data_IF_091400428974
#
_entry.id   IF_091400428974
#
_cell.length_a   1.000
_cell.length_b   1.000
_cell.length_c   1.000
_cell.angle_alpha   90.00
_cell.angle_beta   90.00
_cell.angle_gamma   90.00
#
_symmetry.space_group_name_H-M   'P 1'
#
loop_
_entity.id
_entity.type
_entity.pdbx_description
1 polymer ?
#
# COMPACT_ATOMS: atom_id res chain seq x y z
N UNK A 1 -17.49 -9.55 -1.73
CA UNK A 1 -16.19 -9.99 -2.48
C UNK A 1 -15.41 -10.44 -2.82
N UNK A 2 -14.88 -11.88 -2.34
CA UNK A 2 -13.61 -12.25 -2.04
C UNK A 2 -12.86 -11.83 -3.29
N UNK A 3 -11.93 -10.91 -3.27
CA UNK A 3 -10.77 -10.49 -4.05
C UNK A 3 -9.48 -11.45 -3.46
N UNK A 4 -9.30 -12.39 -4.14
CA UNK A 4 -7.92 -13.13 -3.88
C UNK A 4 -7.04 -12.24 -5.03
N UNK A 5 -6.79 -11.50 -4.45
CA UNK A 5 -5.48 -10.93 -5.10
C UNK A 5 -3.89 -11.58 -4.87
N UNK A 6 -3.77 -12.00 -5.69
CA UNK A 6 -1.96 -12.52 -5.73
C UNK A 6 -1.09 -11.72 -5.94
N UNK A 7 -0.26 -11.88 -4.86
CA UNK A 7 0.98 -11.11 -4.96
C UNK A 7 1.82 -10.95 -6.55
N UNK A 8 2.03 -10.05 -6.64
CA UNK A 8 3.41 -9.73 -8.00
C UNK A 8 4.20 -9.40 -7.97
N UNK A 9 3.86 -8.06 -7.46
CA UNK A 9 5.27 -7.22 -7.19
C UNK A 9 5.22 -6.81 -5.65
N UNK A 10 6.47 -6.61 -5.03
CA UNK A 10 6.67 -6.13 -3.59
C UNK A 10 7.72 -5.16 -4.04
N UNK A 11 7.43 -4.57 -3.83
CA UNK A 11 8.19 -2.71 -3.16
C UNK A 11 8.41 -2.88 -1.93
N UNK A 12 8.27 -3.39 -0.73
CA UNK A 12 8.81 -3.61 0.29
C UNK A 12 7.57 -2.12 1.42
N UNK A 13 8.72 -1.70 2.30
CA UNK A 13 7.74 -0.54 3.61
C UNK A 13 8.29 0.43 2.88
N UNK A 14 6.83 1.22 2.29
CA UNK A 14 6.86 2.41 1.91
C UNK A 14 6.27 3.47 2.38
N UNK A 15 6.49 4.54 2.38
CA UNK A 15 5.55 5.78 2.97
C UNK A 15 4.51 6.44 2.12
N UNK A 16 3.67 7.14 2.27
CA UNK A 16 2.35 7.79 1.79
C UNK A 16 3.83 8.78 0.90
N UNK A 17 3.27 8.52 -0.07
CA UNK A 17 3.92 9.13 -1.69
C UNK A 17 3.47 11.04 -1.42
N UNK A 18 2.39 11.40 -0.79
CA UNK A 18 1.74 12.72 -0.71
C UNK A 18 1.39 13.42 0.59
N UNK A 19 2.24 12.43 1.75
CA UNK A 19 2.30 13.31 3.06
C UNK A 19 3.74 13.58 3.11
N UNK A 20 3.79 14.93 2.50
CA UNK A 20 5.01 15.68 3.27
C UNK A 20 5.17 16.14 4.34
N UNK A 21 6.50 15.99 5.06
CA UNK A 21 6.34 16.30 6.55
C UNK A 21 7.56 16.94 6.60
N UNK A 22 7.31 18.06 7.67
CA UNK A 22 8.38 18.57 8.17
C UNK A 22 9.37 17.64 8.73
N UNK A 23 10.81 17.80 9.31
CA UNK A 23 11.87 17.27 9.38
C UNK A 23 11.87 16.92 11.07
N UNK A 24 11.13 17.47 11.54
CA UNK A 24 10.62 17.06 12.81
C UNK A 24 9.32 15.57 12.96
N UNK A 25 8.79 15.89 11.87
CA UNK A 25 7.44 15.01 12.05
C UNK A 25 8.08 13.50 11.44
N UNK A 26 9.28 13.24 10.70
CA UNK A 26 10.21 12.04 10.27
C UNK A 26 10.09 10.83 11.49
N UNK A 27 10.02 11.36 12.61
CA UNK A 27 10.14 9.97 13.41
C UNK A 27 8.80 9.31 14.00
N UNK A 28 7.10 10.22 13.31
CA UNK A 28 5.99 9.56 13.01
C UNK A 28 5.50 9.45 11.65
N UNK A 29 6.43 9.24 10.56
CA UNK A 29 5.98 8.99 9.23
C UNK A 29 5.61 7.54 9.23
N UNK A 30 4.57 7.72 8.20
CA UNK A 30 3.38 6.22 8.36
C UNK A 30 4.00 5.32 7.36
N UNK A 31 4.76 4.02 7.34
CA UNK A 31 4.89 3.35 6.31
C UNK A 31 3.47 2.07 6.43
N UNK A 32 3.71 1.02 5.19
CA UNK A 32 2.78 0.48 4.86
C UNK A 32 3.81 -0.68 3.62
N UNK A 33 3.16 -2.27 3.71
CA UNK A 33 4.00 -2.40 3.00
C UNK A 33 3.08 -2.62 1.54
N UNK A 34 4.21 -2.11 0.78
CA UNK A 34 3.08 -1.78 -1.01
C UNK A 34 3.69 -3.26 -1.66
N UNK A 35 2.92 -3.90 -1.47
CA UNK A 35 2.54 -5.27 -2.41
C UNK A 35 1.28 -4.91 -3.45
N UNK A 36 1.64 -5.19 -4.79
CA UNK A 36 0.51 -5.04 -5.59
C UNK A 36 0.36 -6.66 -6.04
N UNK A 37 -1.33 -7.05 -6.19
CA UNK A 37 -1.60 -8.15 -6.61
C UNK A 37 -2.26 -8.29 -7.53
N UNK A 38 -2.78 -9.17 -8.28
CA UNK A 38 -3.40 -9.60 -9.23
C UNK A 38 -4.65 -10.28 -9.17
N UNK A 39 -6.01 -9.87 -9.70
CA UNK A 39 -7.02 -11.25 -9.66
C UNK A 39 -7.33 -11.84 -10.86
N UNK A 40 -7.27 -12.64 -11.09
CA UNK A 40 -7.04 -13.40 -12.54
C UNK A 40 -8.76 -13.55 -12.62
N UNK A 41 -9.54 -13.60 -11.44
CA UNK A 41 -10.67 -14.02 -11.93
C UNK A 41 -11.71 -12.46 -12.37
N UNK A 42 -10.96 -11.32 -12.14
CA UNK A 42 -11.68 -10.29 -12.39
C UNK A 42 -10.62 -9.41 -13.33
N UNK A 43 -9.48 -9.72 -13.47
CA UNK A 43 -8.49 -9.22 -14.40
C UNK A 43 -7.97 -7.66 -13.24
N UNK A 44 -8.05 -8.06 -12.33
CA UNK A 44 -8.50 -6.20 -11.55
C UNK A 44 -6.88 -6.43 -10.57
N UNK A 45 -5.95 -5.25 -10.69
CA UNK A 45 -4.72 -4.66 -9.89
C UNK A 45 -5.21 -4.08 -8.85
N UNK A 46 -5.12 -4.37 -7.57
CA UNK A 46 -4.59 -3.35 -7.11
C UNK A 46 -4.22 -3.77 -5.71
N UNK A 47 -3.58 -3.42 -4.51
CA UNK A 47 -3.08 -3.44 -3.27
C UNK A 47 -4.07 -4.67 -2.49
N UNK A 48 -2.62 -5.13 -2.07
CA UNK A 48 -2.30 -6.11 -0.96
C UNK A 48 -3.47 -5.74 0.24
N UNK A 49 -2.13 -4.75 0.74
CA UNK A 49 -2.42 -3.66 1.74
C UNK A 49 -3.13 -2.69 1.91
N UNK A 50 -3.84 -2.14 2.30
CA UNK A 50 -4.52 -0.75 2.12
C UNK A 50 -3.93 -0.22 2.68
N UNK A 51 -3.97 1.68 2.79
CA UNK A 51 -3.56 2.28 3.98
C UNK A 51 -5.25 2.74 4.22
N UNK A 52 -5.05 3.11 5.61
CA UNK A 52 -6.44 3.32 6.06
C UNK A 52 -6.85 5.31 5.72
N UNK A 53 -8.20 5.12 5.30
CA UNK A 53 -8.39 6.67 4.51
C UNK A 53 -8.15 7.82 5.46
N UNK A 54 -7.97 7.47 7.34
CA UNK A 54 -7.20 8.19 8.59
C UNK A 54 -6.48 8.74 8.50
N UNK A 55 -5.17 8.12 7.48
CA UNK A 55 -3.26 8.44 7.47
C UNK A 55 -3.53 9.59 6.61
#
# INVERSE_FOLDING_TARGET
MNKSLKSVIDFGRMPIANAFLAPEEFASEYFYDMVVGYDRATDAIGLVNTVPPEK
#
